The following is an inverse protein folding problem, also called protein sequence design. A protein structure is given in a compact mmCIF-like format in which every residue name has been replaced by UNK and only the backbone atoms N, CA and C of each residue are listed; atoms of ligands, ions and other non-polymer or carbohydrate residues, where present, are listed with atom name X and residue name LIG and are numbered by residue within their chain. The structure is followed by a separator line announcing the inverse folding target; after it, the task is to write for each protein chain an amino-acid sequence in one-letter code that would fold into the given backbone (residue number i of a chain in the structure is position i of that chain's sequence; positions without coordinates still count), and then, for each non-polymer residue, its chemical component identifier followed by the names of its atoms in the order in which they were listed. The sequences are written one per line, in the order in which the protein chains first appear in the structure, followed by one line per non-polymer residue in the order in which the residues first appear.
data_IF_504933461721
#
_entry.id   IF_504933461721
#
_cell.length_a   1.000
_cell.length_b   1.000
_cell.length_c   1.000
_cell.angle_alpha   90.00
_cell.angle_beta   90.00
_cell.angle_gamma   90.00
#
_symmetry.space_group_name_H-M   'P 1'
#
loop_
_entity.id
_entity.type
_entity.pdbx_description
1 polymer ?
#
# COMPACT_ATOMS: atom_id res chain seq x y z
N UNK A 1 -22.15 -22.63 -4.81
CA UNK A 1 -21.60 -21.29 -4.48
C UNK A 1 -20.09 -21.06 -5.67
N UNK A 2 -20.13 -20.40 -6.18
CA UNK A 2 -18.84 -20.10 -6.78
C UNK A 2 -17.75 -19.21 -6.53
N UNK A 3 -18.77 -18.62 -5.46
CA UNK A 3 -17.94 -17.32 -5.09
C UNK A 3 -16.60 -17.30 -4.63
N UNK A 4 -15.36 -17.80 -5.52
CA UNK A 4 -14.31 -17.68 -4.59
C UNK A 4 -13.86 -16.32 -5.16
N UNK A 5 -12.53 -15.93 -4.20
CA UNK A 5 -12.09 -14.05 -4.42
C UNK A 5 -11.85 -14.10 -5.88
N UNK A 6 -12.04 -14.83 -6.95
CA UNK A 6 -11.86 -14.15 -8.40
C UNK A 6 -13.14 -13.90 -9.04
N UNK A 7 -14.19 -14.25 -8.55
CA UNK A 7 -15.38 -14.18 -8.98
C UNK A 7 -16.05 -12.82 -8.28
N UNK A 8 -16.57 -12.31 -9.87
CA UNK A 8 -17.07 -11.19 -9.53
C UNK A 8 -18.41 -10.49 -10.62
N UNK A 9 -19.26 -10.02 -10.04
CA UNK A 9 -20.34 -9.81 -10.70
C UNK A 9 -20.30 -8.84 -11.55
N UNK A 10 -19.33 -8.67 -12.52
CA UNK A 10 -19.85 -8.35 -14.01
C UNK A 10 -19.50 -6.50 -13.81
N UNK A 11 -19.24 -6.41 -12.81
CA UNK A 11 -18.01 -4.76 -12.99
C UNK A 11 -16.64 -5.26 -12.33
N UNK A 12 -15.87 -6.21 -12.90
CA UNK A 12 -14.84 -6.36 -13.17
C UNK A 12 -14.20 -6.68 -11.25
N UNK A 13 -14.86 -6.09 -10.77
CA UNK A 13 -13.58 -6.57 -9.02
C UNK A 13 -14.92 -6.61 -8.08
N UNK A 14 -16.21 -7.34 -8.49
CA UNK A 14 -17.30 -7.27 -7.34
C UNK A 14 -17.12 -8.37 -6.70
N UNK A 15 -16.91 -8.87 -5.12
CA UNK A 15 -16.43 -9.51 -4.61
C UNK A 15 -18.14 -9.78 -3.60
N UNK A 16 -18.53 -10.97 -3.37
CA UNK A 16 -19.40 -11.14 -2.72
C UNK A 16 -19.68 -12.07 -1.84
N UNK A 17 -18.41 -12.69 -1.40
CA UNK A 17 -18.08 -13.70 -0.29
C UNK A 17 -16.98 -12.72 0.70
N UNK A 18 -16.72 -13.34 1.47
CA UNK A 18 -15.81 -12.94 2.21
C UNK A 18 -14.50 -13.69 1.65
N UNK A 19 -13.30 -13.13 2.08
CA UNK A 19 -11.96 -13.59 1.22
C UNK A 19 -11.17 -14.38 2.78
N UNK A 20 -10.10 -15.53 2.38
CA UNK A 20 -9.09 -15.20 3.46
C UNK A 20 -8.03 -15.95 3.22
N UNK A 21 -6.97 -14.95 3.13
CA UNK A 21 -5.71 -15.56 2.67
C UNK A 21 -4.72 -14.76 3.75
N UNK A 22 -3.35 -15.97 3.47
CA UNK A 22 -2.28 -15.25 4.07
C UNK A 22 -1.33 -14.42 3.01
N UNK A 23 -0.52 -13.77 3.42
CA UNK A 23 0.66 -12.55 2.81
C UNK A 23 1.24 -14.19 1.80
N UNK A 24 1.28 -15.15 2.23
CA UNK A 24 2.07 -15.99 1.29
C UNK A 24 1.54 -16.46 0.51
N UNK A 25 0.25 -16.29 0.46
CA UNK A 25 -0.30 -17.02 -1.12
C UNK A 25 -0.85 -15.93 -1.80
N UNK A 26 -0.11 -14.74 -1.39
CA UNK A 26 -0.29 -13.69 -2.58
C UNK A 26 1.06 -13.44 -3.34
N UNK A 27 0.74 -13.33 -4.46
CA UNK A 27 1.96 -13.04 -5.85
C UNK A 27 3.22 -11.52 -5.47
N UNK A 28 4.44 -11.87 -5.08
CA UNK A 28 5.26 -10.83 -5.02
C UNK A 28 5.39 -9.90 -6.67
N UNK A 29 5.01 -8.49 -6.15
CA UNK A 29 5.43 -8.16 -7.57
C UNK A 29 6.59 -7.05 -7.38
N UNK A 30 7.17 -6.54 -8.53
CA UNK A 30 8.93 -5.81 -8.28
C UNK A 30 7.78 -4.51 -9.21
N UNK A 31 7.65 -3.76 -8.71
CA UNK A 31 7.39 -2.51 -9.10
C UNK A 31 8.50 -1.81 -9.74
N UNK A 32 10.00 -1.66 -9.05
CA UNK A 32 10.65 -0.98 -9.08
C UNK A 32 11.92 -1.78 -8.37
N UNK A 33 13.07 -1.26 -8.87
CA UNK A 33 14.73 -1.97 -8.30
C UNK A 33 13.91 -1.20 -6.85
N UNK A 34 14.57 -2.30 -6.00
CA UNK A 34 14.22 -2.28 -4.57
C UNK A 34 13.06 -2.10 -3.72
N UNK A 35 11.93 -2.37 -4.27
CA UNK A 35 10.63 -2.26 -3.63
C UNK A 35 9.65 -3.49 -4.08
N UNK A 36 9.02 -4.58 -3.40
CA UNK A 36 8.34 -5.80 -3.46
C UNK A 36 7.28 -5.29 -2.87
N UNK A 37 6.20 -5.78 -3.67
CA UNK A 37 4.49 -5.22 -3.19
C UNK A 37 3.51 -6.17 -3.62
N UNK A 38 2.67 -6.73 -2.43
CA UNK A 38 1.82 -7.62 -2.50
C UNK A 38 0.17 -6.83 -2.20
N UNK A 39 -0.61 -7.47 -2.68
CA UNK A 39 -1.82 -6.53 -2.60
C UNK A 39 -2.54 -7.18 -2.64
N UNK A 40 -3.64 -6.99 -1.57
CA UNK A 40 -5.46 -7.79 -1.53
C UNK A 40 -6.13 -6.50 -1.69
N UNK A 41 -7.22 -6.81 -2.75
CA UNK A 41 -7.89 -6.00 -3.82
C UNK A 41 -9.66 -6.44 -2.93
N UNK A 42 -10.04 -5.00 -2.45
CA UNK A 42 -11.61 -4.98 -2.14
C UNK A 42 -12.45 -4.58 -2.90
N UNK A 43 -13.59 -4.28 -2.77
CA UNK A 43 -14.69 -3.95 -3.69
C UNK A 43 -14.23 -2.30 -4.09
N UNK A 44 -13.83 -1.29 -2.66
CA UNK A 44 -13.81 0.12 -2.81
C UNK A 44 -12.77 0.61 -1.59
N UNK A 45 -11.59 -0.64 -1.29
CA UNK A 45 -10.69 -0.49 -0.58
C UNK A 45 -9.74 -1.63 -0.54
N UNK A 46 -8.15 -1.66 -0.87
CA UNK A 46 -6.98 -2.63 -0.88
C UNK A 46 -6.14 -2.02 -0.12
N UNK A 47 -5.60 -3.50 0.22
CA UNK A 47 -4.15 -3.37 1.35
C UNK A 47 -3.11 -3.71 0.67
N UNK A 48 -2.27 -2.87 0.43
CA UNK A 48 -0.76 -3.20 -0.51
C UNK A 48 0.23 -3.15 0.63
N UNK A 49 1.03 -4.16 0.93
CA UNK A 49 2.52 -4.76 1.51
C UNK A 49 3.64 -4.13 0.63
N UNK A 50 4.29 -3.28 1.30
CA UNK A 50 5.35 -3.47 0.58
C UNK A 50 6.61 -3.25 1.15
N UNK A 51 7.75 -3.80 0.64
CA UNK A 51 9.03 -3.91 1.08
C UNK A 51 9.76 -3.15 0.65
N UNK A 52 10.51 -2.23 1.17
CA UNK A 52 11.73 -1.76 0.51
C UNK A 52 13.17 -1.47 0.89
N UNK A 53 14.29 -1.55 0.28
CA UNK A 53 15.28 -1.12 0.26
C UNK A 53 15.98 -0.48 1.33
N UNK A 54 16.80 -0.33 1.87
CA UNK A 54 17.14 0.74 2.48
C UNK A 54 17.88 1.71 1.52
N UNK A 55 17.80 2.98 2.65
CA UNK A 55 17.89 4.27 1.38
C UNK A 55 16.95 4.70 0.46
N UNK A 56 16.32 3.79 -0.25
CA UNK A 56 14.99 4.06 -1.06
C UNK A 56 14.72 5.73 -1.27
N UNK A 57 13.94 6.51 -1.59
CA UNK A 57 13.41 7.33 -2.05
C UNK A 57 12.24 7.55 -3.14
N UNK A 58 10.85 7.65 -2.15
CA UNK A 58 9.92 7.30 -3.23
C UNK A 58 9.64 8.85 -3.14
N UNK A 59 9.17 9.62 -4.71
CA UNK A 59 9.16 10.96 -4.67
C UNK A 59 7.62 11.72 -3.90
N UNK A 60 7.85 12.64 -3.44
CA UNK A 60 6.63 13.37 -3.05
C UNK A 60 5.44 13.73 -3.85
N UNK A 61 4.28 13.07 -3.70
CA UNK A 61 3.22 13.08 -4.62
C UNK A 61 1.67 13.51 -3.79
N UNK A 62 1.06 13.36 -4.58
CA UNK A 62 -0.37 13.75 -4.14
C UNK A 62 -1.18 12.97 -4.97
N UNK A 63 -2.15 11.60 -4.44
CA UNK A 63 -3.40 11.49 -4.77
C UNK A 63 -4.70 11.76 -4.18
N UNK A 64 -5.98 10.98 -4.59
CA UNK A 64 -7.04 11.67 -4.49
C UNK A 64 -7.69 10.68 -3.31
N UNK A 65 -6.92 9.25 -3.40
CA UNK A 65 -6.92 8.62 -2.37
C UNK A 65 -6.80 8.75 -0.95
N UNK A 66 -7.69 8.45 -0.05
CA UNK A 66 -7.47 8.28 1.20
C UNK A 66 -6.51 6.95 1.55
N UNK A 67 -5.54 7.51 2.43
CA UNK A 67 -4.64 6.45 2.26
C UNK A 67 -4.20 6.34 4.07
N UNK A 68 -4.04 5.22 4.93
CA UNK A 68 -3.79 4.77 6.13
C UNK A 68 -2.08 3.90 5.87
N UNK A 69 -1.31 4.36 7.11
CA UNK A 69 -0.70 3.65 6.71
C UNK A 69 0.44 2.77 8.25
N UNK A 70 0.77 1.66 8.08
CA UNK A 70 1.36 1.14 9.44
C UNK A 70 2.80 0.84 8.96
N UNK A 71 3.64 1.12 10.23
CA UNK A 71 4.60 0.87 9.86
C UNK A 71 5.12 0.05 10.24
N UNK A 72 5.36 -1.27 9.65
CA UNK A 72 5.50 -2.86 10.19
C UNK A 72 7.14 -3.39 10.43
N UNK A 73 7.96 -2.49 10.09
CA UNK A 73 9.25 -2.43 10.06
C UNK A 73 10.35 -1.89 9.64
N UNK A 74 11.56 -1.40 10.04
CA UNK A 74 12.19 0.02 9.91
C UNK A 74 11.76 1.08 10.56
N UNK A 75 12.76 1.98 9.76
CA UNK A 75 12.21 3.39 10.30
C UNK A 75 12.47 4.25 8.97
N UNK A 76 11.62 5.46 8.49
CA UNK A 76 11.24 6.00 7.30
C UNK A 76 11.00 7.18 7.48
N UNK A 77 11.17 8.09 7.35
CA UNK A 77 11.63 9.67 7.09
C UNK A 77 10.49 9.89 6.05
N UNK A 78 9.15 10.14 6.69
CA UNK A 78 7.81 11.02 5.77
C UNK A 78 8.33 12.42 5.55
N UNK A 79 7.75 12.81 4.41
CA UNK A 79 7.59 14.55 3.86
C UNK A 79 6.31 14.59 3.23
N UNK A 80 5.37 15.29 4.87
CA UNK A 80 3.82 15.53 4.76
C UNK A 80 3.77 17.16 4.80
N UNK A 81 3.42 17.52 3.47
CA UNK A 81 2.86 18.71 3.03
C UNK A 81 3.89 19.53 4.00
N UNK A 82 5.07 19.38 3.16
CA UNK A 82 6.28 20.39 3.28
C UNK A 82 6.79 19.78 5.27
N UNK A 83 6.60 19.23 6.03
CA UNK A 83 7.13 18.99 7.72
C UNK A 83 7.60 17.41 7.16
N UNK A 84 9.21 17.19 7.65
CA UNK A 84 9.31 15.95 8.12
C UNK A 84 9.33 15.02 9.22
N UNK A 85 9.27 14.00 8.93
CA UNK A 85 8.60 13.24 10.51
C UNK A 85 8.92 11.74 10.06
N UNK A 86 9.58 11.37 11.30
CA UNK A 86 10.24 10.34 11.27
C UNK A 86 9.31 8.83 11.84
N UNK A 87 8.87 7.64 10.83
CA UNK A 87 7.80 7.06 11.80
C UNK A 87 9.06 5.58 11.64
N UNK A 88 8.62 4.47 12.82
CA UNK A 88 9.07 3.34 13.14
C UNK A 88 8.22 2.85 13.22
N UNK A 89 8.90 0.82 13.29
CA UNK A 89 7.92 -0.05 13.81
C UNK A 89 6.83 0.37 14.68
N UNK A 90 5.55 0.06 14.50
CA UNK A 90 4.30 0.23 15.40
C UNK A 90 3.59 1.69 14.99
N UNK A 91 4.24 2.79 14.21
CA UNK A 91 3.68 3.94 14.16
C UNK A 91 2.14 3.70 12.85
N UNK A 92 1.64 4.40 12.82
CA UNK A 92 0.37 4.60 12.23
C UNK A 92 0.53 6.11 11.69
N UNK A 93 0.04 5.91 10.02
CA UNK A 93 -0.34 7.26 10.25
C UNK A 93 -1.29 7.68 8.85
N UNK A 94 -1.94 8.42 9.00
CA UNK A 94 -3.12 9.13 7.91
C UNK A 94 -2.90 10.14 7.05
N UNK A 95 -3.05 9.57 5.80
CA UNK A 95 -3.04 10.51 4.68
C UNK A 95 -4.50 11.43 4.11
N UNK A 96 -4.74 11.90 4.65
CA UNK A 96 -5.96 12.29 3.93
C UNK A 96 -6.07 12.75 2.48
N UNK A 97 -6.98 12.72 1.61
CA UNK A 97 -7.30 12.64 -0.11
C UNK A 97 -6.38 14.08 -0.38
N UNK A 98 -5.38 13.69 -1.40
CA UNK A 98 -4.63 14.92 -2.07
C UNK A 98 -3.70 15.44 -0.86
N UNK A 99 -3.02 14.95 -0.10
CA UNK A 99 -1.96 14.85 0.95
C UNK A 99 -0.83 14.84 0.07
N UNK A 100 -0.35 15.95 0.10
CA UNK A 100 1.12 15.92 -0.62
C UNK A 100 2.09 15.40 0.08
N UNK A 101 2.69 14.12 -0.19
CA UNK A 101 3.65 13.21 0.70
C UNK A 101 4.73 12.35 -0.05
N UNK A 102 5.79 12.28 0.65
CA UNK A 102 6.91 11.40 0.20
C UNK A 102 7.73 10.46 1.43
N UNK A 103 8.49 9.86 0.71
CA UNK A 103 9.31 9.34 1.99
C UNK A 103 10.47 8.88 1.71
N UNK A 104 11.39 8.87 2.27
CA UNK A 104 13.10 8.64 2.48
C UNK A 104 13.45 7.07 3.45
N UNK A 105 13.31 5.74 2.94
CA UNK A 105 13.85 4.98 3.61
C UNK A 105 14.80 5.26 4.51
N UNK A 106 15.30 4.72 5.62
CA UNK A 106 16.64 4.99 6.32
C UNK A 106 17.86 3.85 6.20
N UNK A 107 18.03 3.78 7.14
CA UNK A 107 19.56 2.45 6.81
C UNK A 107 19.23 1.19 7.06
N UNK A 108 18.01 0.73 6.93
CA UNK A 108 17.64 -0.58 6.98
C UNK A 108 16.35 -0.96 6.26
N UNK A 109 15.56 -1.88 5.94
CA UNK A 109 14.61 -2.37 5.08
C UNK A 109 13.64 -1.96 6.00
N UNK A 110 12.81 -1.19 4.73
CA UNK A 110 11.45 -0.93 5.50
C UNK A 110 10.10 -1.85 5.20
N UNK A 111 9.61 -2.16 5.77
CA UNK A 111 8.14 -2.67 5.41
C UNK A 111 6.98 -1.97 6.05
N UNK A 112 6.33 -1.51 4.76
CA UNK A 112 4.90 -0.73 5.25
C UNK A 112 3.43 -1.54 4.90
N UNK A 113 2.36 -1.17 5.61
CA UNK A 113 1.37 -1.77 4.72
C UNK A 113 0.75 -0.78 4.76
N UNK A 114 0.00 0.23 3.46
CA UNK A 114 -1.06 0.90 2.67
C UNK A 114 -2.41 0.54 2.51
N UNK A 115 -2.95 1.17 3.13
CA UNK A 115 -4.33 1.12 3.06
C UNK A 115 -4.88 1.87 2.39
N UNK A 116 -5.69 1.99 1.27
CA UNK A 116 -6.14 2.79 0.52
C UNK A 116 -7.25 2.67 -0.03
N UNK A 117 -8.11 4.02 0.19
CA UNK A 117 -9.45 4.01 -0.59
C UNK A 117 -9.65 5.07 -1.36
N UNK A 118 -10.79 5.21 -2.51
CA UNK A 118 -10.78 4.01 -3.58
C UNK A 118 -9.47 3.02 -3.87
N UNK A 119 -9.93 2.54 -4.53
CA UNK A 119 -8.75 1.50 -5.21
C UNK A 119 -8.07 2.49 -6.09
N UNK A 120 -6.30 1.93 -5.61
CA UNK A 120 -5.25 2.49 -6.86
C UNK A 120 -5.51 1.94 -7.69
N UNK A 121 -6.54 2.13 -8.94
CA UNK A 121 -6.55 1.64 -10.16
C UNK A 121 -4.84 1.60 -11.15
N UNK A 122 -4.06 2.54 -10.53
CA UNK A 122 -2.64 2.74 -11.34
C UNK A 122 -1.95 1.84 -10.78
N UNK A 123 -1.96 1.23 -9.78
CA UNK A 123 -1.58 -0.51 -9.11
C UNK A 123 -1.79 -1.78 -9.91
N UNK A 124 -3.31 -1.52 -10.55
CA UNK A 124 -4.12 -2.31 -10.92
C UNK A 124 -3.86 -2.46 -12.35
N UNK A 125 -3.75 -4.04 -12.61
CA UNK A 125 -3.51 -4.47 -14.34
C UNK A 125 -4.45 -3.55 -15.20
N UNK A 126 -4.67 -3.26 -16.58
CA UNK A 126 -5.42 -3.05 -17.14
C UNK A 126 -5.01 -1.97 -17.75
#
# INVERSE_FOLDING_TARGET
MSDGPGDNNGNGNGYNLARHLNWSNIPVEYPADGIERQMFVGNRMMICRFRFKPFLVTPEHDHPHEQMTIVERGRVRFFIEGKEQIAKAGDVLHFPSNCWHGATMMDEEVVLIDIFSPLREDFLPG
#
